data_IF_800348804729
#
_entry.id   IF_800348804729
#
_cell.length_a   1.000
_cell.length_b   1.000
_cell.length_c   1.000
_cell.angle_alpha   90.00
_cell.angle_beta   90.00
_cell.angle_gamma   90.00
#
_symmetry.space_group_name_H-M   'P 1'
#
loop_
_entity.id
_entity.type
_entity.pdbx_description
1 polymer ?
#
# COMPACT_ATOMS: atom_id res chain seq x y z
N UNK A 1 -11.01 12.28 17.92
CA UNK A 1 -11.61 12.58 16.36
C UNK A 1 -12.81 11.53 15.81
N UNK A 2 -14.02 12.44 15.46
CA UNK A 2 -15.07 11.45 15.06
C UNK A 2 -14.83 10.56 14.13
N UNK A 3 -15.45 9.63 13.88
CA UNK A 3 -15.59 8.44 12.67
C UNK A 3 -15.56 8.90 11.60
N UNK A 4 -16.40 9.58 10.99
CA UNK A 4 -16.76 10.63 9.90
C UNK A 4 -15.39 11.20 9.78
N UNK A 5 -14.50 11.99 10.01
CA UNK A 5 -13.07 12.93 10.08
C UNK A 5 -12.03 11.62 9.87
N UNK A 6 -12.31 10.47 10.52
CA UNK A 6 -10.96 9.31 9.38
C UNK A 6 -11.45 9.22 8.50
N UNK A 7 -12.39 9.01 8.30
CA UNK A 7 -12.92 8.54 7.30
C UNK A 7 -13.15 9.35 5.60
N UNK A 8 -13.32 10.86 6.30
CA UNK A 8 -13.21 11.49 5.08
C UNK A 8 -11.53 11.80 4.71
N UNK A 9 -10.49 11.59 5.58
CA UNK A 9 -9.40 11.99 5.81
C UNK A 9 -8.43 10.24 4.67
N UNK A 10 -8.89 9.23 5.15
CA UNK A 10 -8.74 8.09 4.69
C UNK A 10 -8.45 7.97 3.00
N UNK A 11 -10.02 8.51 2.29
CA UNK A 11 -10.56 8.92 0.92
C UNK A 11 -9.43 9.68 0.37
N UNK A 12 -9.00 10.94 1.08
CA UNK A 12 -8.08 11.79 0.80
C UNK A 12 -7.10 11.52 0.55
N UNK A 13 -6.45 10.80 1.46
CA UNK A 13 -5.29 9.89 1.21
C UNK A 13 -5.08 8.83 0.12
N UNK A 14 -6.10 7.91 0.00
CA UNK A 14 -6.33 7.52 -1.12
C UNK A 14 -5.98 8.27 -2.02
N UNK A 15 -6.81 8.69 -2.70
CA UNK A 15 -6.86 9.52 -3.65
C UNK A 15 -5.62 10.45 -3.88
N UNK A 16 -4.71 10.84 -3.07
CA UNK A 16 -3.50 11.43 -2.94
C UNK A 16 -2.64 10.24 -3.55
N UNK A 17 -2.45 8.75 -3.06
CA UNK A 17 -1.52 7.95 -3.71
C UNK A 17 -2.37 7.85 -4.74
N UNK A 18 -3.23 7.35 -5.50
CA UNK A 18 -3.86 7.18 -6.48
C UNK A 18 -3.14 7.85 -7.63
N UNK A 19 -3.13 9.18 -7.35
CA UNK A 19 -2.61 10.31 -7.69
C UNK A 19 -1.22 10.55 -8.30
N UNK A 20 -0.44 10.07 -7.14
CA UNK A 20 1.13 10.41 -7.42
C UNK A 20 1.91 9.55 -8.63
N UNK A 21 2.61 9.79 -8.72
CA UNK A 21 3.70 9.70 -10.35
C UNK A 21 4.22 7.83 -9.82
N UNK A 22 5.13 7.99 -8.73
CA UNK A 22 5.54 6.73 -8.09
C UNK A 22 4.74 5.31 -7.68
N UNK A 23 3.52 5.81 -7.67
CA UNK A 23 2.47 4.84 -7.32
C UNK A 23 1.85 4.02 -8.97
N UNK A 24 1.47 5.22 -9.28
CA UNK A 24 1.19 5.11 -10.78
C UNK A 24 2.50 4.24 -11.50
N UNK A 25 3.66 4.65 -11.70
CA UNK A 25 4.16 4.09 -12.08
C UNK A 25 5.17 2.46 -11.71
N UNK A 26 4.34 2.45 -10.12
CA UNK A 26 4.29 0.97 -9.88
C UNK A 26 3.58 0.47 -10.54
N UNK A 27 2.34 0.58 -10.76
CA UNK A 27 1.06 0.25 -11.10
C UNK A 27 1.39 -0.03 -12.12
N UNK A 28 1.93 0.57 -13.60
CA UNK A 28 2.00 0.06 -14.42
C UNK A 28 3.36 -1.47 -14.77
N UNK A 29 4.00 -1.22 -13.94
CA UNK A 29 4.61 -2.45 -14.30
C UNK A 29 3.47 -3.81 -13.54
N UNK A 30 3.41 -4.86 -14.61
CA UNK A 30 2.84 -5.99 -14.56
C UNK A 30 2.75 -6.99 -13.36
N UNK A 31 3.83 -7.58 -12.99
CA UNK A 31 5.03 -7.86 -12.32
C UNK A 31 4.21 -7.52 -11.04
N UNK A 32 4.50 -6.15 -10.85
CA UNK A 32 3.95 -5.44 -9.71
C UNK A 32 2.69 -5.63 -8.90
N UNK A 33 2.04 -5.46 -10.16
CA UNK A 33 0.29 -4.87 -10.00
C UNK A 33 -0.15 -6.23 -9.72
N UNK A 34 0.35 -7.19 -10.40
CA UNK A 34 -0.21 -8.79 -10.01
C UNK A 34 0.08 -9.20 -9.00
N UNK A 35 1.80 -9.20 -8.00
CA UNK A 35 1.63 -9.45 -6.66
C UNK A 35 1.02 -8.44 -5.85
N UNK A 36 0.84 -7.18 -6.00
CA UNK A 36 -0.07 -6.43 -5.12
C UNK A 36 -1.44 -6.82 -4.64
N UNK A 37 -2.17 -7.48 -6.35
CA UNK A 37 -3.30 -7.83 -6.46
C UNK A 37 -3.30 -9.20 -5.32
N UNK A 38 -2.62 -9.84 -5.46
CA UNK A 38 -2.30 -11.09 -4.79
C UNK A 38 -1.78 -10.85 -2.91
N UNK A 39 -1.23 -9.92 -2.40
CA UNK A 39 -0.97 -9.52 -1.33
C UNK A 39 -2.19 -9.05 -0.40
N UNK A 40 -3.01 -9.95 -0.28
CA UNK A 40 -3.91 -9.26 1.07
C UNK A 40 -3.66 -8.38 2.37
N UNK A 41 -2.79 -9.01 3.14
CA UNK A 41 -2.51 -7.97 4.34
C UNK A 41 -2.43 -6.76 3.81
N UNK A 42 -1.40 -6.23 2.63
CA UNK A 42 -0.91 -5.06 2.04
C UNK A 42 -1.80 -4.28 2.18
N UNK A 43 -3.09 -5.18 1.19
CA UNK A 43 -4.07 -4.46 0.92
C UNK A 43 -5.28 -3.93 1.82
N UNK A 44 -4.87 -4.60 3.13
CA UNK A 44 -5.68 -4.63 4.21
C UNK A 44 -5.43 -3.66 4.88
N UNK A 45 -3.89 -3.50 5.18
CA UNK A 45 -3.11 -1.81 6.00
C UNK A 45 -3.27 -0.79 5.29
N UNK A 46 -3.64 -1.15 3.70
CA UNK A 46 -3.73 0.28 2.77
C UNK A 46 -5.35 0.95 3.62
N UNK A 47 -5.89 0.05 4.54
CA UNK A 47 -7.32 0.45 4.84
C UNK A 47 -7.12 1.80 6.22
N UNK A 48 -5.70 1.26 6.82
CA UNK A 48 -5.59 2.25 7.65
C UNK A 48 -5.24 3.53 7.17
N UNK A 49 -5.61 4.37 8.21
CA UNK A 49 -5.16 6.15 7.33
C UNK A 49 -4.04 6.12 8.27
N UNK A 50 -3.39 6.06 9.32
CA UNK A 50 -1.92 6.46 10.04
C UNK A 50 -1.11 5.53 9.04
N UNK A 51 -1.21 4.31 8.43
CA UNK A 51 -0.15 3.68 7.46
C UNK A 51 -0.31 4.20 6.12
N UNK A 52 -1.24 4.89 5.61
CA UNK A 52 -1.39 5.33 4.63
C UNK A 52 -0.81 6.85 4.20
N UNK A 53 -0.99 7.47 5.51
CA UNK A 53 -0.14 8.56 5.90
C UNK A 53 1.24 8.74 5.65
N UNK A 54 2.03 7.74 6.54
CA UNK A 54 3.43 6.96 6.67
C UNK A 54 3.72 6.60 5.17
N UNK A 55 3.07 6.28 4.44
CA UNK A 55 3.20 5.55 3.29
C UNK A 55 3.51 7.05 2.21
N UNK A 56 2.58 7.89 1.98
CA UNK A 56 2.56 9.13 1.77
C UNK A 56 4.17 10.05 1.88
N UNK A 57 3.96 10.01 3.06
CA UNK A 57 5.25 10.91 3.72
C UNK A 57 6.60 10.21 4.01
N UNK A 58 6.80 9.32 4.49
CA UNK A 58 8.38 8.47 4.41
C UNK A 58 8.57 7.65 2.81
N UNK A 59 9.84 7.92 2.74
CA UNK A 59 10.70 7.27 1.96
C UNK A 59 11.20 5.48 2.09
N UNK A 60 11.24 5.77 3.56
CA UNK A 60 11.44 4.52 4.06
C UNK A 60 10.25 3.26 4.32
N UNK A 61 8.92 3.84 4.46
CA UNK A 61 7.73 3.03 4.59
C UNK A 61 7.21 2.57 2.89
N UNK A 62 7.50 3.84 1.87
CA UNK A 62 7.67 3.16 0.45
C UNK A 62 8.64 2.30 0.05
N UNK A 63 9.92 1.84 0.27
CA UNK A 63 10.69 1.24 0.40
C UNK A 63 9.90 -0.43 0.53
N UNK A 64 9.86 -0.01 1.98
CA UNK A 64 9.28 -1.44 2.62
C UNK A 64 7.57 -1.56 2.10
N UNK A 65 7.06 -0.94 1.92
CA UNK A 65 5.86 -1.38 0.85
C UNK A 65 6.03 -1.82 0.08
N UNK A 66 7.22 -1.62 -1.39
CA UNK A 66 7.27 -1.81 -2.54
C UNK A 66 8.05 -3.69 -2.12
N UNK A 67 8.92 -3.55 -1.42
CA UNK A 67 9.32 -4.62 -0.89
C UNK A 67 9.00 -5.89 -0.95
N UNK A 68 7.72 -5.75 0.27
CA UNK A 68 6.95 -6.75 0.58
C UNK A 68 6.24 -7.20 -0.16
N UNK A 69 5.29 -6.67 -1.21
CA UNK A 69 4.53 -6.48 -2.54
C UNK A 69 5.33 -7.68 -3.52
N UNK A 70 6.84 -6.78 -3.39
CA UNK A 70 7.97 -7.96 -4.32
C UNK A 70 8.77 -9.17 -3.84
N UNK A 71 8.50 -9.25 -2.67
CA UNK A 71 9.22 -10.05 -2.01
C UNK A 71 7.99 -11.48 -2.07
N UNK A 72 9.04 -12.37 -2.46
CA UNK A 72 8.55 -13.98 -2.74
C UNK A 72 7.92 -14.43 -1.97
N UNK A 73 6.90 -15.49 -2.25
CA UNK A 73 6.06 -16.27 -0.64
C UNK A 73 7.10 -17.11 -0.44
N UNK A 74 8.26 -16.39 -0.29
CA UNK A 74 9.31 -17.55 1.28
C UNK A 74 8.23 -17.82 2.28
N UNK A 75 7.80 -18.94 2.27
CA UNK A 75 7.53 -19.74 3.44
C UNK A 75 5.88 -19.76 3.65
N UNK A 76 5.32 -20.48 3.12
CA UNK A 76 4.46 -21.75 3.68
C UNK A 76 4.54 -23.28 3.26
N UNK A 77 6.39 -23.79 2.45
CA UNK A 77 6.21 -25.11 2.85
C UNK A 77 7.09 -25.37 3.98
N UNK A 78 6.17 -26.04 4.57
CA UNK A 78 6.68 -26.47 6.04
C UNK A 78 6.29 -26.84 7.59
N UNK A 79 4.77 -27.13 7.50
CA UNK A 79 5.05 -27.79 8.62
C UNK A 79 3.45 -28.59 7.88
#
# INVERSE_FOLDING_TARGET
MSWFSDLSERKRLEQELFSSDWFKELMANDEFKEKYQKKYNVRLRMADTKYLRELLESEVVRVDFVNEILAGEEWEQGR
#
